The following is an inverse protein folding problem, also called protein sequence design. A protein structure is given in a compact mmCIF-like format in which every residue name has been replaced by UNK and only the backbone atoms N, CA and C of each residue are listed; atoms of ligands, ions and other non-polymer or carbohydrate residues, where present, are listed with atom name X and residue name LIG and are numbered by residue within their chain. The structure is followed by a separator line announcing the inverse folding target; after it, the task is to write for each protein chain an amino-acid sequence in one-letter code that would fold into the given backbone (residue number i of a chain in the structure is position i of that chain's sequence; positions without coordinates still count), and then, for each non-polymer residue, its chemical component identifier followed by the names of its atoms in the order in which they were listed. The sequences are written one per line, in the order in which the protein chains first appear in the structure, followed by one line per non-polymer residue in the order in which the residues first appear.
data_IF_431822078783
#
_entry.id   IF_431822078783
#
_cell.length_a   1.000
_cell.length_b   1.000
_cell.length_c   1.000
_cell.angle_alpha   90.00
_cell.angle_beta   90.00
_cell.angle_gamma   90.00
#
_symmetry.space_group_name_H-M   'P 1'
#
loop_
_entity.id
_entity.type
_entity.pdbx_description
1 polymer ?
#
# COMPACT_ATOMS: atom_id res chain seq x y z
N UNK A 1 -56.35 7.67 -3.36
CA UNK A 1 -55.42 7.33 -3.80
C UNK A 1 -54.65 6.81 -3.80
N UNK A 2 -54.30 7.10 -3.94
CA UNK A 2 -53.40 6.77 -4.11
C UNK A 2 -51.88 6.60 -3.96
N UNK A 3 -52.12 6.73 -3.89
CA UNK A 3 -51.10 6.68 -3.85
C UNK A 3 -49.67 6.64 -4.32
N UNK A 4 -50.23 6.60 -3.75
CA UNK A 4 -48.79 6.03 -3.72
C UNK A 4 -47.59 6.45 -3.97
N UNK A 5 -48.17 6.42 -3.75
CA UNK A 5 -47.29 6.09 -3.51
C UNK A 5 -46.38 6.27 -4.28
N UNK A 6 -46.04 6.25 -4.06
CA UNK A 6 -45.03 5.95 -3.72
C UNK A 6 -44.14 5.57 -4.08
N UNK A 7 -44.73 6.05 -3.53
CA UNK A 7 -43.83 6.10 -3.95
C UNK A 7 -42.89 5.68 -4.15
N UNK A 8 -43.19 5.66 -4.17
CA UNK A 8 -42.05 6.01 -3.93
C UNK A 8 -41.11 5.87 -4.53
N UNK A 9 -41.31 5.87 -4.02
CA UNK A 9 -40.85 5.80 -4.05
C UNK A 9 -39.84 5.48 -4.07
N UNK A 10 -39.67 5.85 -3.63
CA UNK A 10 -38.95 5.24 -3.72
C UNK A 10 -38.14 5.65 -4.22
N UNK A 11 -38.31 5.54 -3.71
CA UNK A 11 -36.82 5.24 -3.58
C UNK A 11 -36.48 5.17 -4.15
N UNK A 12 -36.40 5.02 -3.91
CA UNK A 12 -35.90 5.00 -4.04
C UNK A 12 -34.48 5.46 -4.00
N UNK A 13 -34.55 5.58 -3.77
CA UNK A 13 -33.80 5.14 -3.79
C UNK A 13 -32.88 5.54 -3.81
N UNK A 14 -33.26 5.58 -3.48
CA UNK A 14 -31.87 4.92 -3.46
C UNK A 14 -31.58 4.96 -3.57
N UNK A 15 -31.62 5.04 -3.24
CA UNK A 15 -30.64 4.70 -3.95
C UNK A 15 -29.49 4.88 -4.53
N UNK A 16 -29.58 4.94 -3.85
CA UNK A 16 -28.35 4.88 -4.31
C UNK A 16 -27.45 4.94 -3.91
N UNK A 17 -27.39 4.60 -3.50
CA UNK A 17 -26.45 4.37 -3.28
C UNK A 17 -25.26 3.84 -3.36
N UNK A 18 -25.28 3.77 -3.52
CA UNK A 18 -24.45 3.01 -4.16
C UNK A 18 -23.59 3.29 -4.01
N UNK A 19 -23.81 3.25 -4.49
CA UNK A 19 -22.73 3.74 -5.10
C UNK A 19 -21.03 3.64 -4.30
N UNK A 20 -21.64 3.72 -3.21
CA UNK A 20 -20.04 3.83 -2.48
C UNK A 20 -19.43 2.96 -2.75
N UNK A 21 -19.53 2.05 -3.37
CA UNK A 21 -18.20 1.17 -3.80
C UNK A 21 -17.13 1.64 -4.21
N UNK A 22 -17.29 2.51 -4.91
CA UNK A 22 -16.31 3.38 -5.66
C UNK A 22 -14.97 3.34 -5.14
N UNK A 23 -14.93 3.91 -3.58
CA UNK A 23 -13.75 4.36 -2.82
C UNK A 23 -12.95 3.30 -2.65
N UNK A 24 -13.21 2.16 -3.11
CA UNK A 24 -12.55 0.80 -2.62
C UNK A 24 -10.95 0.88 -3.06
N UNK A 25 -9.92 1.36 -3.60
CA UNK A 25 -8.72 1.62 -3.87
C UNK A 25 -8.15 2.74 -4.24
N UNK A 26 -6.90 3.42 -3.34
CA UNK A 26 -6.72 4.35 -3.43
C UNK A 26 -5.38 4.62 -4.70
N UNK A 27 -5.33 5.90 -5.51
CA UNK A 27 -4.36 5.64 -6.67
C UNK A 27 -3.24 5.09 -6.48
N UNK A 28 -2.77 5.27 -5.05
CA UNK A 28 -1.18 4.64 -4.69
C UNK A 28 -1.21 3.70 -3.91
N UNK A 29 -2.53 2.81 -3.76
CA UNK A 29 -1.77 1.66 -3.16
C UNK A 29 -1.32 0.54 -3.98
N UNK A 30 -0.49 -0.56 -3.57
CA UNK A 30 -0.06 -1.60 -4.42
C UNK A 30 0.22 -2.72 -3.84
N UNK A 31 0.40 -3.59 -4.61
CA UNK A 31 1.22 -4.92 -3.95
C UNK A 31 2.42 -4.80 -3.84
N UNK A 32 2.75 -5.41 -2.07
CA UNK A 32 4.42 -5.86 -2.25
C UNK A 32 4.58 -7.44 -2.01
N UNK A 33 5.70 -7.83 -2.89
CA UNK A 33 5.60 -8.79 -2.76
C UNK A 33 7.10 -8.75 -1.72
N UNK A 34 7.45 -10.23 -0.77
CA UNK A 34 9.02 -10.12 -0.41
C UNK A 34 9.65 -11.18 -1.16
N UNK A 35 10.68 -10.63 -1.72
CA UNK A 35 11.54 -11.60 -2.35
C UNK A 35 13.16 -11.48 -2.03
N UNK A 36 12.76 -11.15 -0.89
CA UNK A 36 14.68 -10.44 0.11
C UNK A 36 15.53 -11.79 0.74
N UNK A 37 14.30 -12.74 0.52
CA UNK A 37 15.24 -13.93 1.42
C UNK A 37 14.84 -14.08 2.61
N UNK A 38 14.04 -13.42 3.51
CA UNK A 38 14.25 -12.88 4.52
C UNK A 38 12.61 -12.33 4.92
N UNK A 39 12.37 -13.31 6.22
CA UNK A 39 10.92 -12.63 6.68
C UNK A 39 11.01 -10.33 7.31
N UNK A 40 9.92 -9.98 6.57
CA UNK A 40 10.15 -8.51 7.20
C UNK A 40 9.10 -8.52 8.09
N UNK A 41 8.96 -7.87 9.42
CA UNK A 41 8.61 -7.58 10.42
C UNK A 41 8.10 -6.08 10.20
N UNK A 42 8.16 -5.14 9.65
CA UNK A 42 7.95 -3.87 9.77
C UNK A 42 8.24 -3.17 8.31
N UNK A 43 7.37 -2.33 7.48
CA UNK A 43 7.11 -1.71 6.28
C UNK A 43 6.40 -0.05 6.95
N UNK A 44 8.11 0.58 6.44
CA UNK A 44 7.64 2.14 6.34
C UNK A 44 7.62 2.94 5.07
N UNK A 45 6.70 3.34 4.70
CA UNK A 45 6.68 4.62 3.30
C UNK A 45 7.07 6.11 3.29
N UNK A 46 8.03 6.46 3.26
CA UNK A 46 8.38 8.02 2.98
C UNK A 46 8.26 8.42 1.80
N UNK A 47 8.12 9.90 1.99
CA UNK A 47 8.36 10.59 0.76
C UNK A 47 9.94 10.47 0.36
N UNK A 48 10.37 10.83 -0.90
CA UNK A 48 11.59 10.56 -1.08
C UNK A 48 12.23 11.70 -0.90
N UNK A 49 11.44 13.13 -0.75
CA UNK A 49 11.95 14.32 -0.71
C UNK A 49 12.41 14.54 0.89
N UNK A 50 12.03 13.74 1.78
CA UNK A 50 11.63 14.26 3.52
C UNK A 50 12.16 12.95 3.86
N UNK A 51 12.73 12.71 5.05
CA UNK A 51 13.45 11.32 6.40
C UNK A 51 12.01 11.15 7.27
N UNK A 52 10.73 11.77 6.66
CA UNK A 52 9.34 11.70 7.84
C UNK A 52 9.14 9.90 7.38
N UNK A 53 9.43 8.92 7.77
CA UNK A 53 8.94 7.82 7.60
C UNK A 53 7.05 7.04 7.92
N UNK A 54 7.14 8.10 8.91
CA UNK A 54 5.88 7.78 9.59
C UNK A 54 5.62 6.37 10.33
N UNK A 55 4.41 5.87 10.24
CA UNK A 55 4.20 4.73 11.16
C UNK A 55 4.45 3.20 10.43
N UNK A 56 4.51 1.98 10.81
CA UNK A 56 5.08 0.74 10.30
C UNK A 56 3.64 0.20 9.27
N UNK A 57 3.38 -0.02 8.28
CA UNK A 57 2.56 0.05 7.32
C UNK A 57 1.70 -1.33 7.61
N UNK A 58 2.74 -2.02 8.23
CA UNK A 58 2.45 -3.60 7.90
C UNK A 58 1.35 -3.30 9.46
N UNK A 59 1.62 -3.00 10.71
CA UNK A 59 1.42 -2.52 11.93
C UNK A 59 1.89 -3.96 12.91
N UNK A 60 1.10 -5.19 13.17
CA UNK A 60 1.64 -6.01 13.62
C UNK A 60 2.20 -7.38 12.83
N UNK A 61 1.76 -7.42 11.65
CA UNK A 61 1.89 -8.42 10.45
C UNK A 61 3.57 -8.59 9.89
N UNK A 62 3.50 -9.64 10.04
CA UNK A 62 4.87 -10.03 9.06
C UNK A 62 4.34 -10.50 7.72
N UNK A 63 5.28 -10.00 6.83
CA UNK A 63 5.24 -10.15 5.67
C UNK A 63 6.49 -11.75 5.73
N UNK A 64 6.16 -12.76 5.23
CA UNK A 64 7.04 -13.86 4.94
C UNK A 64 7.60 -14.02 3.53
N UNK A 65 9.11 -14.01 3.57
CA UNK A 65 9.71 -14.43 2.42
C UNK A 65 9.05 -15.26 1.21
N UNK A 66 8.91 -14.74 -0.25
CA UNK A 66 7.59 -15.33 -0.73
C UNK A 66 6.17 -14.54 -0.97
N UNK A 67 6.00 -14.22 0.17
CA UNK A 67 4.76 -13.78 0.29
C UNK A 67 4.12 -12.67 -0.15
N UNK A 68 3.06 -11.97 -0.40
CA UNK A 68 2.64 -10.85 -1.00
C UNK A 68 1.15 -10.27 -0.27
N UNK A 69 1.50 -8.80 -0.03
CA UNK A 69 0.43 -8.09 1.09
C UNK A 69 0.25 -6.66 0.63
N UNK A 70 -1.11 -6.91 -0.22
CA UNK A 70 -1.30 -5.61 -0.53
C UNK A 70 -1.20 -4.34 0.51
N UNK A 71 -0.79 -3.15 0.31
CA UNK A 71 -0.43 -1.86 1.02
C UNK A 71 -1.64 -0.91 0.71
N UNK A 72 -2.00 -0.89 1.57
CA UNK A 72 -3.00 0.42 1.70
C UNK A 72 -2.15 1.76 1.97
N UNK A 73 -2.07 2.64 1.16
CA UNK A 73 -1.24 3.92 1.10
C UNK A 73 -1.41 4.62 2.03
N UNK A 74 -0.75 4.94 3.34
CA UNK A 74 -0.96 5.60 4.51
C UNK A 74 -1.13 6.97 4.50
N UNK A 75 -0.67 7.69 3.66
CA UNK A 75 -0.44 9.26 3.30
C UNK A 75 -1.72 9.33 2.91
N UNK A 76 -1.94 11.05 2.67
CA UNK A 76 -3.00 11.46 2.08
C UNK A 76 -2.39 11.60 0.00
N UNK A 77 -3.23 10.83 -0.48
CA UNK A 77 -3.24 11.22 -1.74
C UNK A 77 -2.82 12.80 -2.43
N UNK A 78 -2.38 12.99 -3.29
CA UNK A 78 -1.60 14.13 -3.94
C UNK A 78 -1.09 14.73 -3.26
N UNK A 79 0.07 14.49 -2.31
CA UNK A 79 1.41 15.83 -2.34
C UNK A 79 2.18 15.25 -3.31
N UNK A 80 2.94 14.38 -3.72
CA UNK A 80 3.91 13.87 -4.24
C UNK A 80 3.45 11.96 -5.28
N UNK A 81 4.08 11.86 -5.67
CA UNK A 81 3.88 10.28 -6.53
C UNK A 81 5.49 9.82 -6.02
N UNK A 82 6.31 10.27 -5.38
CA UNK A 82 7.73 9.62 -5.31
C UNK A 82 8.37 9.09 -3.91
N UNK A 83 8.02 7.93 -3.30
CA UNK A 83 7.85 7.86 -2.48
C UNK A 83 9.22 6.65 -1.91
N UNK A 84 9.50 6.49 -0.74
CA UNK A 84 10.93 5.74 -0.57
C UNK A 84 10.38 4.15 0.35
N UNK A 85 10.51 3.23 0.33
CA UNK A 85 10.76 1.82 1.12
C UNK A 85 11.52 1.77 2.51
N UNK A 86 11.22 2.02 3.40
CA UNK A 86 12.24 1.08 4.06
C UNK A 86 11.80 -0.38 5.20
N UNK A 87 12.30 -1.54 5.30
CA UNK A 87 11.58 -2.68 5.60
C UNK A 87 12.79 -3.22 7.19
N UNK A 88 12.28 -3.50 8.35
CA UNK A 88 13.21 -4.18 8.94
C UNK A 88 12.89 -5.63 8.76
N UNK A 89 14.42 -6.30 8.71
CA UNK A 89 14.05 -8.01 9.05
C UNK A 89 13.90 -8.64 10.44
N UNK A 90 12.64 -9.28 10.58
CA UNK A 90 12.67 -10.16 11.61
C UNK A 90 13.86 -10.44 12.42
N UNK A 91 14.44 -11.39 11.51
CA UNK A 91 15.82 -12.44 12.05
C UNK A 91 16.89 -11.12 13.09
N UNK A 92 17.16 -10.29 12.10
CA UNK A 92 18.22 -9.98 13.05
C UNK A 92 18.04 -8.31 13.18
N UNK A 93 16.52 -7.34 13.12
CA UNK A 93 16.53 -6.45 13.02
C UNK A 93 17.09 -5.05 12.46
N UNK A 94 17.74 -6.16 11.22
CA UNK A 94 18.27 -4.69 10.43
C UNK A 94 17.69 -4.30 8.99
N UNK A 95 17.85 -3.27 8.62
CA UNK A 95 16.67 -2.43 7.79
C UNK A 95 17.59 -2.22 6.21
N UNK A 96 16.84 -2.59 5.43
CA UNK A 96 17.21 -1.97 3.83
C UNK A 96 16.08 -1.07 3.39
N UNK A 97 16.71 -0.42 2.19
CA UNK A 97 15.68 0.63 1.45
C UNK A 97 15.65 0.68 0.27
N UNK A 98 14.97 0.96 -0.48
CA UNK A 98 14.40 0.76 -1.89
C UNK A 98 13.90 2.49 -2.21
N UNK A 99 14.56 3.16 -3.06
CA UNK A 99 14.03 4.42 -3.06
C UNK A 99 13.64 4.79 -4.48
N UNK A 100 13.03 6.04 -4.33
CA UNK A 100 12.01 6.59 -5.36
C UNK A 100 11.31 5.81 -6.43
N UNK A 101 9.75 5.05 -5.71
CA UNK A 101 9.17 4.50 -6.39
C UNK A 101 7.86 5.55 -6.67
N UNK A 102 7.70 5.47 -8.18
CA UNK A 102 6.67 6.60 -8.47
C UNK A 102 5.29 5.58 -8.12
N UNK A 103 4.83 5.78 -7.21
CA UNK A 103 3.32 4.86 -6.71
C UNK A 103 2.06 5.70 -7.24
N UNK A 104 2.15 6.92 -8.25
CA UNK A 104 1.39 6.91 -8.71
C UNK A 104 0.47 6.10 -9.93
N UNK A 105 1.87 5.85 -10.72
CA UNK A 105 2.21 4.80 -11.36
C UNK A 105 1.84 3.28 -11.66
N UNK A 106 2.63 2.68 -10.21
CA UNK A 106 2.85 1.78 -10.10
C UNK A 106 1.66 1.27 -9.32
N UNK A 107 1.88 -0.63 -9.39
CA UNK A 107 0.57 -1.03 -8.99
C UNK A 107 1.42 -2.37 -8.03
N UNK A 108 2.15 -2.75 -8.39
CA UNK A 108 3.02 -3.81 -7.67
C UNK A 108 4.56 -3.63 -7.66
N UNK A 109 4.87 -4.00 -6.49
CA UNK A 109 6.30 -4.46 -6.48
C UNK A 109 7.23 -5.52 -5.95
N UNK A 110 8.21 -5.87 -6.25
CA UNK A 110 8.53 -7.17 -5.42
C UNK A 110 9.87 -6.75 -5.48
N UNK A 111 10.05 -6.77 -3.78
CA UNK A 111 11.72 -6.22 -3.25
C UNK A 111 12.63 -7.77 -3.21
N UNK A 112 14.10 -7.53 -3.74
CA UNK A 112 15.07 -8.26 -3.83
C UNK A 112 16.30 -7.85 -3.20
N UNK A 113 16.80 -8.53 -2.66
CA UNK A 113 18.57 -7.60 -1.40
C UNK A 113 19.20 -8.97 -1.45
N UNK A 114 20.37 -8.30 -0.98
CA UNK A 114 21.54 -9.29 -1.07
C UNK A 114 22.09 -8.37 0.09
N UNK A 115 22.05 -9.54 1.54
CA UNK A 115 22.52 -8.78 2.94
C UNK A 115 24.12 -8.88 2.62
N UNK A 116 24.63 -9.73 2.14
CA UNK A 116 26.33 -9.85 1.91
C UNK A 116 27.06 -8.42 1.32
N UNK A 117 26.19 -7.96 0.90
CA UNK A 117 26.86 -6.50 0.10
C UNK A 117 25.91 -5.49 0.36
N UNK A 118 24.57 -5.49 0.93
CA UNK A 118 23.54 -4.58 1.34
C UNK A 118 22.93 -4.31 0.00
N UNK A 119 23.13 -4.94 -1.03
CA UNK A 119 22.57 -4.26 -2.66
C UNK A 119 21.03 -4.72 -2.50
N UNK A 120 20.17 -3.44 -2.40
CA UNK A 120 18.65 -3.30 -2.91
C UNK A 120 18.70 -3.46 -4.00
N UNK A 121 17.08 -4.20 -4.82
CA UNK A 121 16.57 -4.05 -6.26
C UNK A 121 15.30 -4.26 -6.05
N UNK A 122 14.67 -3.86 -7.25
CA UNK A 122 13.13 -4.46 -7.14
C UNK A 122 12.60 -4.02 -8.75
N UNK A 123 11.63 -4.99 -9.27
CA UNK A 123 10.92 -5.43 -10.05
C UNK A 123 9.65 -4.45 -9.32
N UNK A 124 8.82 -4.22 -10.89
CA UNK A 124 7.64 -2.83 -10.49
C UNK A 124 6.78 -2.56 -11.85
N UNK A 125 5.71 -2.88 -11.37
CA UNK A 125 4.99 -2.27 -12.71
C UNK A 125 3.43 -2.30 -12.26
#
# INVERSE_FOLDING_TARGET
MKLHMLAAGVLFAGLSFFAPSLASAAPQDFDLTNNTGYDINSVWIGPTSSDDWGDDVMGEDVLSNGATQPIVFPHGRGATCHWDLKVQYADDDTTAQWLNFDLCTISSITLSYDRKTGKTWAKWH
#
